data_IF_186932060993
#
_entry.id   IF_186932060993
#
_cell.length_a   1.000
_cell.length_b   1.000
_cell.length_c   1.000
_cell.angle_alpha   90.00
_cell.angle_beta   90.00
_cell.angle_gamma   90.00
#
_symmetry.space_group_name_H-M   'P 1'
#
loop_
_entity.id
_entity.type
_entity.pdbx_description
1 polymer ?
#
# COMPACT_ATOMS: atom_id res chain seq x y z
N UNK A 1 6.60 -13.14 13.40
CA UNK A 1 6.53 -11.84 12.33
C UNK A 1 5.44 -11.02 13.21
N UNK A 2 5.91 -9.45 13.79
CA UNK A 2 5.14 -8.82 14.22
C UNK A 2 4.57 -7.62 12.97
N UNK A 3 4.00 -7.30 12.39
CA UNK A 3 3.08 -6.04 11.28
C UNK A 3 2.55 -4.79 12.01
N UNK A 4 3.23 -3.60 11.88
CA UNK A 4 2.40 -2.66 12.27
C UNK A 4 1.65 -2.35 11.43
N UNK A 5 0.30 -1.75 11.41
CA UNK A 5 -0.73 -1.20 10.55
C UNK A 5 -1.05 0.44 10.86
N UNK A 6 -0.50 1.11 9.92
CA UNK A 6 -0.86 2.55 10.07
C UNK A 6 -2.57 2.60 10.62
N UNK A 7 -2.89 3.19 11.67
CA UNK A 7 -4.25 3.26 11.90
C UNK A 7 -4.93 4.57 12.22
N UNK A 8 -4.54 5.45 10.71
CA UNK A 8 -4.92 7.21 10.83
C UNK A 8 -6.00 7.36 10.47
N UNK A 9 -6.38 6.58 9.08
CA UNK A 9 -7.21 6.22 7.97
C UNK A 9 -7.49 5.43 7.37
N UNK A 10 -8.93 5.04 7.00
CA UNK A 10 -8.73 4.15 6.07
C UNK A 10 -9.48 2.97 6.15
N UNK A 11 -8.84 1.47 5.63
CA UNK A 11 -9.64 0.42 5.38
C UNK A 11 -7.47 -0.39 6.26
N UNK A 12 -7.85 0.32 7.60
CA UNK A 12 -6.96 -0.65 8.29
C UNK A 12 -7.51 -2.05 9.31
N UNK A 13 -8.62 -2.14 9.53
CA UNK A 13 -9.17 -3.22 9.97
C UNK A 13 -9.46 -4.31 9.37
N UNK A 14 -9.58 -4.20 7.73
CA UNK A 14 -9.73 -5.00 6.94
C UNK A 14 -8.37 -5.73 6.83
N UNK A 15 -7.45 -5.21 6.57
CA UNK A 15 -5.74 -5.81 6.41
C UNK A 15 -5.49 -6.19 7.81
N UNK A 16 -5.66 -6.33 9.38
CA UNK A 16 -5.95 -6.93 10.44
C UNK A 16 -6.57 -8.04 10.14
N UNK A 17 -7.90 -8.22 9.55
CA UNK A 17 -8.67 -9.40 9.80
C UNK A 17 -7.69 -10.14 8.49
N UNK A 18 -7.18 -9.71 7.20
CA UNK A 18 -5.92 -10.53 6.73
C UNK A 18 -5.15 -11.28 7.72
N UNK A 19 -4.31 -10.58 8.08
CA UNK A 19 -3.33 -10.88 9.27
C UNK A 19 -3.82 -12.35 9.91
N UNK A 20 -4.51 -11.44 11.13
CA UNK A 20 -5.53 -12.92 11.82
C UNK A 20 -5.70 -13.61 10.68
N UNK A 21 -6.46 -14.20 9.88
CA UNK A 21 -6.33 -15.22 9.02
C UNK A 21 -4.72 -15.63 8.80
N UNK A 22 -4.14 -15.15 8.71
CA UNK A 22 -2.44 -15.85 8.24
C UNK A 22 -2.05 -16.03 9.87
N UNK A 23 -2.47 -16.10 10.88
CA UNK A 23 -2.03 -16.13 12.00
C UNK A 23 -0.80 -15.35 12.22
N UNK A 24 -0.82 -14.18 11.65
CA UNK A 24 0.42 -13.01 12.14
C UNK A 24 0.56 -11.74 13.45
N UNK A 25 0.79 -11.58 14.04
CA UNK A 25 0.83 -10.84 15.28
C UNK A 25 0.43 -9.50 14.53
N UNK A 26 -0.09 -8.38 14.94
CA UNK A 26 -0.19 -7.62 14.37
C UNK A 26 -0.54 -6.18 15.44
N UNK A 27 -0.23 -4.73 14.82
CA UNK A 27 -1.02 -3.94 16.18
C UNK A 27 -0.91 -2.73 15.50
N UNK A 28 -1.88 -1.77 15.62
CA UNK A 28 -1.89 -0.01 15.13
C UNK A 28 -1.14 0.53 15.37
N UNK A 29 -0.43 1.51 14.32
CA UNK A 29 0.21 3.18 14.79
C UNK A 29 -0.66 3.68 14.71
N UNK A 30 -1.36 4.62 15.52
CA UNK A 30 -2.13 5.98 15.68
C UNK A 30 -1.48 6.56 16.41
N UNK A 31 -0.70 7.11 16.76
CA UNK A 31 0.41 7.68 17.30
C UNK A 31 1.55 7.66 17.60
N UNK A 32 2.30 8.71 17.65
CA UNK A 32 3.95 8.42 17.59
C UNK A 32 4.84 7.71 18.60
N UNK A 33 3.96 7.22 19.99
CA UNK A 33 4.59 6.39 20.58
C UNK A 33 4.28 4.97 20.52
N UNK A 34 3.53 4.43 19.43
CA UNK A 34 3.27 3.14 18.99
C UNK A 34 4.94 2.98 18.72
N UNK A 35 5.45 3.50 17.83
CA UNK A 35 6.61 3.64 16.88
C UNK A 35 7.54 2.97 18.13
N UNK A 36 7.47 2.85 18.90
CA UNK A 36 8.30 1.99 20.29
C UNK A 36 8.83 0.59 20.43
N UNK A 37 7.61 0.17 19.72
CA UNK A 37 7.44 -0.97 19.47
C UNK A 37 7.91 -1.96 18.95
N UNK A 38 8.63 -2.93 18.53
CA UNK A 38 9.36 -3.24 17.61
C UNK A 38 8.16 -4.37 16.71
N UNK A 39 8.75 -4.27 15.48
CA UNK A 39 7.83 -5.01 14.44
C UNK A 39 8.77 -5.35 13.18
N UNK A 40 8.26 -6.10 12.22
CA UNK A 40 9.23 -6.34 11.32
C UNK A 40 8.59 -5.99 10.05
N UNK A 41 7.70 -5.49 9.71
CA UNK A 41 7.30 -5.53 8.71
C UNK A 41 5.48 -3.97 8.87
N UNK A 42 5.06 -3.49 7.40
CA UNK A 42 4.29 -2.14 8.02
C UNK A 42 3.58 -2.02 6.82
N UNK A 43 2.16 -1.77 6.91
CA UNK A 43 0.97 -1.63 6.26
C UNK A 43 0.39 -0.55 5.79
N UNK A 44 0.55 0.42 4.78
CA UNK A 44 0.28 1.51 4.99
C UNK A 44 -1.46 1.31 3.97
N UNK A 45 -2.29 1.15 4.75
CA UNK A 45 -3.39 0.89 3.89
C UNK A 45 -4.38 1.98 3.02
N UNK A 46 -5.58 1.68 2.18
CA UNK A 46 -6.26 2.44 1.55
C UNK A 46 -6.79 3.29 2.42
N UNK A 47 -6.81 4.67 1.89
CA UNK A 47 -7.84 5.64 2.45
C UNK A 47 -7.79 6.94 1.57
N UNK A 48 -7.59 8.08 2.28
CA UNK A 48 -7.01 9.45 1.77
C UNK A 48 -5.91 10.14 1.66
N UNK A 49 -5.06 9.78 0.67
CA UNK A 49 -3.59 10.13 0.83
C UNK A 49 -3.38 11.34 1.31
N UNK A 50 -4.03 12.40 1.00
CA UNK A 50 -3.84 13.81 1.37
C UNK A 50 -4.23 14.03 2.98
N UNK A 51 -5.41 13.50 3.80
CA UNK A 51 -5.56 13.08 5.05
C UNK A 51 -4.78 12.73 5.78
N UNK A 52 -4.33 11.14 5.01
CA UNK A 52 -3.20 10.67 5.44
C UNK A 52 -1.66 11.76 5.84
N UNK A 53 -1.48 12.11 4.83
CA UNK A 53 0.35 12.93 4.97
C UNK A 53 -0.62 13.89 5.79
N UNK A 54 -1.17 14.75 5.83
CA UNK A 54 -1.72 15.87 6.62
C UNK A 54 -1.77 15.07 8.51
N UNK A 55 -2.00 14.37 8.73
CA UNK A 55 -2.24 13.26 10.12
C UNK A 55 -0.89 12.65 10.53
N UNK A 56 0.30 12.26 9.83
CA UNK A 56 1.08 11.90 9.81
C UNK A 56 2.72 13.22 10.31
N UNK A 57 2.28 14.14 9.63
CA UNK A 57 2.67 15.74 9.90
C UNK A 57 2.37 15.95 11.08
N UNK A 58 1.07 16.04 11.35
CA UNK A 58 0.35 16.46 12.59
C UNK A 58 0.59 15.69 14.07
N UNK A 59 0.68 14.71 13.82
CA UNK A 59 0.97 13.10 14.92
C UNK A 59 3.20 13.63 15.12
N UNK A 60 3.72 13.63 14.24
CA UNK A 60 5.26 13.45 14.21
C UNK A 60 5.46 12.62 14.00
N UNK A 61 4.79 11.40 13.22
CA UNK A 61 4.96 10.18 12.79
C UNK A 61 5.83 10.17 11.82
N UNK A 62 5.81 11.20 10.72
CA UNK A 62 6.13 11.22 9.38
C UNK A 62 8.16 10.75 9.11
N UNK A 63 8.57 11.66 9.95
CA UNK A 63 9.80 11.47 9.86
C UNK A 63 10.78 10.21 10.30
N UNK A 64 10.01 9.72 11.26
CA UNK A 64 10.25 8.47 12.15
C UNK A 64 9.59 7.21 11.17
N UNK A 65 8.65 7.16 10.36
CA UNK A 65 8.30 5.96 9.73
C UNK A 65 9.29 6.25 8.01
N UNK A 66 9.18 7.04 7.31
CA UNK A 66 9.97 7.53 6.49
C UNK A 66 11.36 6.72 6.78
N UNK A 67 12.30 7.23 8.03
CA UNK A 67 13.32 6.44 8.06
C UNK A 67 13.63 4.61 7.97
N UNK A 68 12.37 4.37 9.27
CA UNK A 68 12.08 2.95 9.08
C UNK A 68 11.45 2.52 7.78
N UNK A 69 11.23 2.99 6.64
CA UNK A 69 11.10 2.52 5.48
C UNK A 69 12.06 2.41 4.55
N UNK A 70 13.34 3.82 4.42
CA UNK A 70 14.66 3.82 3.73
C UNK A 70 15.90 2.63 4.69
N UNK A 71 15.30 2.31 5.72
CA UNK A 71 16.23 1.13 6.33
C UNK A 71 15.94 0.13 5.30
N UNK A 72 15.03 -0.18 5.17
CA UNK A 72 14.67 -1.53 4.07
C UNK A 72 13.45 -2.02 4.59
N UNK A 73 12.88 -1.75 6.23
CA UNK A 73 11.62 -2.47 6.57
C UNK A 73 10.66 -2.76 5.36
N UNK A 74 10.17 -4.37 5.25
CA UNK A 74 9.43 -4.67 4.35
C UNK A 74 8.07 -3.93 4.49
N UNK A 75 7.35 -2.88 3.52
CA UNK A 75 6.24 -1.93 3.70
C UNK A 75 5.28 -2.45 2.54
N UNK A 76 4.08 -2.49 2.75
CA UNK A 76 3.01 -2.81 1.60
C UNK A 76 1.93 -1.72 1.55
N UNK A 77 1.56 -1.03 0.64
CA UNK A 77 0.69 0.26 0.16
C UNK A 77 -0.25 0.00 -0.37
N UNK A 78 -1.32 -0.35 -0.12
CA UNK A 78 -2.35 -0.38 -0.95
C UNK A 78 -3.17 1.02 -1.12
N UNK A 79 -3.41 0.93 -2.60
CA UNK A 79 -4.53 2.24 -3.24
C UNK A 79 -3.92 3.63 -2.38
N UNK A 80 -4.52 4.31 -1.33
CA UNK A 80 -3.61 5.66 -0.89
C UNK A 80 -2.48 5.06 -0.50
N UNK A 81 -2.09 3.99 0.29
CA UNK A 81 -0.31 3.66 0.61
C UNK A 81 0.44 3.34 -0.64
N UNK A 82 0.24 3.25 -1.48
CA UNK A 82 0.87 3.30 -3.02
C UNK A 82 1.19 4.88 -3.14
N UNK A 83 0.10 6.14 -3.10
CA UNK A 83 0.47 7.15 -3.25
C UNK A 83 1.31 7.99 -2.53
N UNK A 84 1.44 6.87 -1.28
CA UNK A 84 2.33 7.85 0.04
C UNK A 84 3.85 7.46 -0.23
N UNK A 85 3.79 6.66 -0.81
CA UNK A 85 5.57 5.40 -0.98
C UNK A 85 5.92 6.02 -2.41
N UNK A 86 4.97 6.52 -3.65
CA UNK A 86 5.24 7.43 -4.46
C UNK A 86 6.28 8.02 -4.77
N UNK A 87 7.13 8.39 -5.65
CA UNK A 87 8.53 9.10 -5.54
C UNK A 87 7.64 10.58 -6.33
N UNK A 88 6.53 10.51 -6.94
CA UNK A 88 6.12 11.32 -8.02
C UNK A 88 4.77 11.13 -8.25
N UNK A 89 3.96 11.97 -7.78
CA UNK A 89 2.19 12.29 -8.12
C UNK A 89 2.01 13.43 -9.09
N UNK A 90 1.29 12.54 -10.05
CA UNK A 90 0.36 13.44 -10.98
C UNK A 90 -0.85 14.34 -10.28
N UNK A 91 -0.23 15.87 -10.51
CA UNK A 91 -0.81 17.07 -9.34
C UNK A 91 -1.08 16.67 -8.41
N UNK A 92 -0.12 16.50 -7.32
CA UNK A 92 -0.45 16.24 -6.50
C UNK A 92 0.95 16.12 -5.60
N UNK A 93 1.33 16.11 -4.31
CA UNK A 93 2.75 16.72 -3.66
C UNK A 93 3.19 14.98 -2.99
N UNK A 94 3.99 14.23 -3.32
CA UNK A 94 4.79 13.05 -2.92
C UNK A 94 4.75 13.31 -0.97
N UNK A 95 4.55 11.88 -0.65
CA UNK A 95 4.91 11.31 0.78
C UNK A 95 5.90 10.98 1.32
N UNK A 96 6.41 9.89 1.04
CA UNK A 96 7.52 9.40 1.91
C UNK A 96 8.02 9.23 0.60
N UNK A 97 7.93 9.61 -0.66
CA UNK A 97 8.72 8.91 -2.20
C UNK A 97 9.89 8.10 -1.87
N UNK A 98 9.62 7.01 -1.36
CA UNK A 98 10.47 6.07 -1.28
C UNK A 98 10.66 4.75 -2.11
N UNK A 99 9.38 4.76 -3.05
CA UNK A 99 9.37 4.37 -4.34
C UNK A 99 9.60 4.74 -5.74
N UNK A 100 10.27 4.27 -6.67
CA UNK A 100 10.51 4.89 -7.85
C UNK A 100 9.44 4.81 -8.95
N UNK A 101 7.99 5.32 -8.44
CA UNK A 101 7.11 5.25 -9.37
C UNK A 101 6.21 6.41 -9.29
N UNK A 102 5.89 7.03 -10.51
CA UNK A 102 4.51 8.05 -10.59
C UNK A 102 3.58 7.50 -10.82
N UNK A 103 2.74 8.11 -9.58
CA UNK A 103 1.67 7.61 -9.19
C UNK A 103 0.76 8.99 -9.55
N UNK A 104 -0.49 7.77 -10.65
CA UNK A 104 -2.09 8.96 -11.01
C UNK A 104 -3.00 8.50 -10.04
N UNK A 105 -3.80 9.24 -9.80
CA UNK A 105 -4.97 9.54 -8.86
C UNK A 105 -6.18 10.11 -9.71
N UNK A 106 -7.05 9.02 -8.88
CA UNK A 106 -8.57 9.06 -9.78
C UNK A 106 -8.79 8.79 -10.77
N UNK A 107 -8.07 7.46 -11.47
CA UNK A 107 -7.91 7.14 -12.82
C UNK A 107 -8.45 6.62 -13.85
N UNK A 108 -9.59 6.21 -12.67
CA UNK A 108 -11.07 5.79 -14.05
C UNK A 108 -12.12 6.45 -13.79
N UNK A 109 -12.13 7.99 -14.08
CA UNK A 109 -13.17 9.15 -14.23
C UNK A 109 -14.37 8.42 -13.13
N UNK A 110 -15.33 9.40 -12.97
CA UNK A 110 -16.22 9.69 -12.64
C UNK A 110 -17.28 8.47 -12.40
N UNK A 111 -17.29 7.53 -13.36
CA UNK A 111 -17.95 6.94 -13.71
C UNK A 111 -18.00 5.25 -13.55
N UNK A 112 -16.87 4.89 -13.29
CA UNK A 112 -15.75 3.42 -12.99
C UNK A 112 -14.82 3.96 -12.16
N UNK A 113 -15.41 4.75 -11.17
CA UNK A 113 -15.31 4.97 -9.70
C UNK A 113 -14.51 3.63 -8.99
N UNK A 114 -15.25 2.06 -9.10
CA UNK A 114 -14.98 1.58 -8.55
C UNK A 114 -15.62 0.35 -9.50
N UNK A 115 -15.22 -1.21 -9.65
CA UNK A 115 -15.09 -2.15 -10.42
C UNK A 115 -14.44 -3.47 -9.26
N UNK A 116 -14.73 -4.90 -9.71
CA UNK A 116 -13.92 -5.99 -9.64
C UNK A 116 -13.52 -6.58 -10.69
N UNK A 117 -11.94 -7.19 -10.95
CA UNK A 117 -11.92 -7.98 -11.81
C UNK A 117 -11.30 -9.05 -11.08
N UNK A 118 -11.15 -10.34 -12.06
CA UNK A 118 -9.88 -11.15 -11.40
C UNK A 118 -8.55 -11.00 -12.90
N UNK A 119 -7.40 -10.79 -12.48
CA UNK A 119 -6.30 -10.71 -13.60
C UNK A 119 -5.18 -11.26 -12.71
N UNK A 120 -4.08 -11.18 -13.59
CA UNK A 120 -2.82 -11.91 -13.47
C UNK A 120 -1.70 -11.23 -12.51
N UNK A 121 -1.62 -11.91 -11.49
CA UNK A 121 -0.48 -11.03 -10.92
C UNK A 121 0.84 -12.05 -10.58
N UNK A 122 2.22 -11.41 -10.82
CA UNK A 122 3.10 -12.21 -11.34
C UNK A 122 3.53 -13.16 -10.01
N UNK A 123 4.13 -14.32 -10.22
CA UNK A 123 4.11 -15.08 -9.13
C UNK A 123 2.79 -16.02 -8.53
N UNK A 124 1.39 -15.36 -8.57
CA UNK A 124 0.66 -15.65 -7.64
C UNK A 124 -0.43 -16.18 -8.52
N UNK A 125 -0.15 -16.28 -10.25
CA UNK A 125 -1.61 -16.26 -11.13
C UNK A 125 -2.66 -15.47 -11.16
N UNK A 126 -3.85 -15.75 -11.18
CA UNK A 126 -5.49 -15.08 -11.24
C UNK A 126 -6.01 -14.34 -9.84
N UNK A 127 -5.65 -13.38 -9.21
CA UNK A 127 -6.43 -13.10 -8.21
C UNK A 127 -7.37 -11.73 -8.10
N UNK A 128 -8.05 -11.94 -7.40
CA UNK A 128 -9.38 -11.13 -7.18
C UNK A 128 -8.70 -9.58 -7.00
N UNK A 129 -9.37 -8.54 -7.61
CA UNK A 129 -8.93 -7.46 -7.47
C UNK A 129 -10.24 -6.07 -7.46
N UNK A 130 -10.15 -6.24 -6.32
CA UNK A 130 -11.42 -4.90 -6.08
C UNK A 130 -10.54 -3.16 -5.90
N UNK A 131 -11.09 -2.50 -7.07
CA UNK A 131 -10.72 -1.24 -7.20
C UNK A 131 -11.49 -0.22 -6.48
N UNK A 132 -11.14 0.74 -5.67
CA UNK A 132 -12.27 1.64 -5.21
C UNK A 132 -11.71 3.14 -5.70
N UNK A 133 -12.25 3.82 -6.52
CA UNK A 133 -11.71 5.10 -7.26
C UNK A 133 -9.99 5.06 -6.91
N UNK A 134 -9.27 4.26 -7.34
CA UNK A 134 -7.97 3.81 -7.44
C UNK A 134 -7.20 4.36 -8.07
N UNK A 135 -5.71 4.83 -7.92
CA UNK A 135 -4.58 5.31 -8.47
C UNK A 135 -4.46 4.65 -9.63
N UNK A 136 -3.44 4.52 -10.67
CA UNK A 136 -2.40 3.26 -11.69
C UNK A 136 -1.28 4.23 -11.20
N UNK A 137 -0.01 3.34 -11.08
CA UNK A 137 1.58 3.96 -11.86
C UNK A 137 1.46 4.20 -13.09
N UNK A 138 1.66 5.08 -13.29
CA UNK A 138 1.50 5.62 -14.78
C UNK A 138 3.23 5.51 -14.97
N UNK A 139 3.82 5.51 -14.41
CA UNK A 139 5.25 4.97 -14.86
C UNK A 139 6.30 4.30 -13.57
N UNK A 140 6.91 3.58 -14.25
CA UNK A 140 7.66 2.38 -13.25
C UNK A 140 8.87 2.90 -13.78
N UNK A 141 10.20 3.34 -12.62
CA UNK A 141 11.03 3.81 -13.13
C UNK A 141 11.93 2.64 -13.12
N UNK A 142 13.59 2.74 -12.89
CA UNK A 142 14.30 1.79 -12.73
C UNK A 142 14.63 0.96 -11.35
N UNK A 143 14.59 -0.25 -11.20
CA UNK A 143 14.75 -1.06 -9.93
C UNK A 143 13.05 -1.34 -9.43
N UNK A 144 12.04 -0.97 -10.33
CA UNK A 144 10.85 -1.13 -10.11
C UNK A 144 10.29 -2.93 -10.98
N UNK A 145 9.81 -3.68 -10.26
CA UNK A 145 9.49 -4.86 -11.16
C UNK A 145 7.72 -4.61 -11.27
N UNK A 146 7.50 -4.91 -11.70
CA UNK A 146 5.23 -4.83 -12.66
C UNK A 146 5.18 -6.00 -11.86
N UNK A 147 4.35 -6.05 -10.86
CA UNK A 147 3.96 -7.47 -10.68
C UNK A 147 2.39 -7.71 -11.42
N UNK A 148 1.78 -6.60 -11.82
CA UNK A 148 -0.34 -6.60 -12.59
C UNK A 148 -0.52 -5.47 -12.98
N UNK A 149 -0.83 -5.58 -14.25
CA UNK A 149 -1.52 -4.94 -15.00
C UNK A 149 -3.35 -5.43 -15.53
N UNK A 150 -4.02 -4.22 -15.39
CA UNK A 150 -5.27 -4.13 -15.41
C UNK A 150 -5.53 -3.21 -16.76
N UNK A 151 -6.34 -3.34 -17.71
CA UNK A 151 -6.56 -2.34 -19.05
C UNK A 151 -4.93 -1.27 -19.38
N UNK A 152 -4.20 -2.61 -19.20
CA UNK A 152 -3.08 -1.23 -19.73
C UNK A 152 -2.29 -0.41 -19.15
N UNK A 153 -2.79 -0.59 -17.66
CA UNK A 153 -2.38 0.10 -16.57
C UNK A 153 -1.97 -0.33 -15.58
N UNK A 154 -0.62 0.01 -15.04
CA UNK A 154 0.75 -0.99 -13.99
C UNK A 154 -0.43 -0.77 -12.52
N UNK A 155 -1.11 -1.78 -12.05
CA UNK A 155 -2.24 -1.90 -10.60
C UNK A 155 -1.04 -2.22 -9.47
N UNK A 156 0.02 -2.98 -9.68
CA UNK A 156 0.83 -3.68 -8.35
C UNK A 156 2.73 -4.20 -8.95
N UNK A 157 3.18 -3.33 -8.08
CA UNK A 157 4.93 -3.12 -8.26
C UNK A 157 4.84 -3.13 -7.12
N UNK A 158 6.46 -3.77 -7.19
CA UNK A 158 7.56 -4.36 -6.29
C UNK A 158 8.99 -3.46 -6.55
N UNK A 159 9.64 -2.61 -4.96
CA UNK A 159 11.10 -2.45 -5.24
C UNK A 159 11.40 -2.56 -3.86
N UNK A 160 12.37 -3.86 -4.20
CA UNK A 160 13.31 -4.27 -3.01
C UNK A 160 12.04 -4.75 -1.98
N UNK A 161 12.07 -4.56 -0.64
CA UNK A 161 11.32 -4.69 -0.05
C UNK A 161 9.65 -3.63 0.11
N UNK A 162 9.75 -2.92 -0.81
CA UNK A 162 8.05 -2.29 -0.64
C UNK A 162 7.26 -2.64 -1.76
N UNK A 163 6.28 -3.51 -1.32
CA UNK A 163 5.19 -3.67 -2.06
C UNK A 163 3.66 -2.54 -2.21
N UNK A 164 3.10 -2.53 -3.63
CA UNK A 164 2.40 -1.62 -3.72
C UNK A 164 1.40 -2.41 -4.56
N UNK A 165 -0.41 -2.04 -3.95
CA UNK A 165 -1.45 -2.11 -5.12
C UNK A 165 -2.28 -1.11 -5.11
N UNK A 166 -2.56 -0.99 -6.11
CA UNK A 166 -3.91 0.50 -6.68
C UNK A 166 -5.11 -0.11 -6.24
N UNK A 167 -5.65 -1.55 -6.02
CA UNK A 167 -6.45 -2.54 -5.55
C UNK A 167 -6.16 -2.66 -4.14
N UNK A 168 -7.59 -3.49 -3.72
CA UNK A 168 -7.74 -3.34 -2.45
C UNK A 168 -8.16 -5.07 -2.12
N UNK A 169 -6.59 -5.43 -1.80
CA UNK A 169 -6.69 -7.26 -1.78
C UNK A 169 -7.51 -7.81 0.05
N UNK A 170 -7.36 -6.37 0.57
CA UNK A 170 -7.77 -6.92 2.06
C UNK A 170 -9.50 -6.95 2.03
N UNK A 171 -10.06 -6.69 0.48
CA UNK A 171 -11.80 -6.71 0.38
C UNK A 171 -12.17 -8.37 -0.04
N UNK A 172 -10.99 -9.21 -0.87
CA UNK A 172 -11.42 -9.98 -1.35
C UNK A 172 -11.83 -11.20 -0.66
N UNK A 173 -10.68 -11.09 0.48
CA UNK A 173 -11.29 -12.37 1.37
C UNK A 173 -9.61 -13.48 0.98
N UNK A 174 -9.33 -13.30 -0.54
CA UNK A 174 -7.88 -13.87 -0.86
C UNK A 174 -6.49 -13.64 -0.24
N UNK A 175 -5.74 -14.35 0.16
CA UNK A 175 -4.73 -13.99 1.28
C UNK A 175 -3.44 -14.13 0.90
N UNK A 176 -3.55 -14.77 -0.58
CA UNK A 176 -2.34 -14.94 -1.34
C UNK A 176 -1.04 -13.28 -1.14
N UNK A 177 -1.84 -11.95 -1.79
CA UNK A 177 -1.11 -10.95 -2.01
C UNK A 177 -0.52 -10.91 -0.54
N UNK A 178 -1.11 -10.90 0.50
CA UNK A 178 -0.94 -10.81 2.06
C UNK A 178 0.03 -11.62 2.29
N UNK A 179 0.27 -13.21 1.90
CA UNK A 179 1.27 -13.76 2.14
C UNK A 179 2.50 -13.50 1.42
N UNK A 180 1.93 -13.06 -0.20
CA UNK A 180 3.30 -12.68 -0.57
C UNK A 180 4.62 -11.73 0.02
N UNK A 181 3.42 -10.53 0.91
CA UNK A 181 4.06 -9.55 1.28
C UNK A 181 4.78 -10.25 2.88
N UNK A 182 3.99 -11.16 3.48
CA UNK A 182 4.74 -11.65 4.50
C UNK A 182 5.83 -12.27 4.56
N UNK A 183 6.25 -13.00 3.01
CA UNK A 183 7.04 -13.75 2.61
C UNK A 183 8.30 -12.97 1.93
N UNK A 184 8.73 -11.44 2.02
CA UNK A 184 9.65 -10.60 0.75
C UNK A 184 10.76 -10.59 1.94
#
# INVERSE_FOLDING_TARGET
>A
MTVAVLALQGAFLEHEQMLKKLGADYFEIRQKKDLDRPFDALILPGGESTVMRKLLLELDIYDVLKEIILSGLPVFGTCAGLILLADEVEAGVPCFGTMNITAKRNAYGRQLGSFYTDAEFDGLGQVPMTFIRAPYIAQAGEGVEILAEVDGKIVAARQGRQLVTAFHPELDGDTRIHEYFLNM
#
